data_IF_686913627635
#
_entry.id   IF_686913627635
#
_cell.length_a   1.000
_cell.length_b   1.000
_cell.length_c   1.000
_cell.angle_alpha   90.00
_cell.angle_beta   90.00
_cell.angle_gamma   90.00
#
_symmetry.space_group_name_H-M   'P 1'
#
loop_
_entity.id
_entity.type
_entity.pdbx_description
1 polymer ?
#
# COMPACT_ATOMS: atom_id res chain seq x y z
N UNK A 1 23.18 50.42 0.51
CA UNK A 1 22.98 48.93 1.30
C UNK A 1 22.49 48.05 0.67
N UNK A 2 22.19 46.60 0.75
CA UNK A 2 22.10 46.08 -0.23
C UNK A 2 20.39 45.45 -1.01
N UNK A 3 20.22 45.61 -1.65
CA UNK A 3 19.03 45.08 -2.48
C UNK A 3 19.22 43.76 -2.99
N UNK A 4 20.64 43.62 -3.01
CA UNK A 4 20.94 42.18 -3.60
C UNK A 4 21.24 41.43 -2.67
N UNK A 5 20.99 41.28 -1.45
CA UNK A 5 21.44 40.48 -0.31
C UNK A 5 19.64 39.37 -0.07
N UNK A 6 18.69 40.37 -0.45
CA UNK A 6 17.59 39.71 -0.37
C UNK A 6 16.72 39.36 -1.09
N UNK A 7 17.42 39.22 -2.34
CA UNK A 7 17.35 39.12 -4.05
C UNK A 7 18.01 37.12 -3.74
N UNK A 8 19.01 37.42 -3.63
CA UNK A 8 19.72 36.25 -3.13
C UNK A 8 19.21 35.29 -2.46
N UNK A 9 18.49 35.68 -0.87
CA UNK A 9 18.03 35.08 -0.12
C UNK A 9 16.86 34.29 -0.67
N UNK A 10 15.76 35.06 -1.82
CA UNK A 10 15.04 34.60 -2.25
C UNK A 10 15.00 33.69 -3.32
N UNK A 11 16.54 33.82 -3.87
CA UNK A 11 16.93 32.96 -4.63
C UNK A 11 17.41 31.84 -4.13
N UNK A 12 17.83 31.66 -3.07
CA UNK A 12 18.84 30.28 -2.53
C UNK A 12 17.21 29.54 -1.99
N UNK A 13 16.55 30.40 -1.47
CA UNK A 13 15.21 29.33 -1.00
C UNK A 13 14.58 28.67 -2.06
N UNK A 14 14.69 28.99 -3.42
CA UNK A 14 14.08 28.73 -4.62
C UNK A 14 14.52 27.37 -5.19
N UNK A 15 16.15 28.08 -5.06
CA UNK A 15 16.94 26.54 -5.52
C UNK A 15 17.46 25.26 -4.58
N UNK A 16 16.28 25.04 -4.08
CA UNK A 16 16.40 23.92 -3.43
C UNK A 16 15.05 22.75 -4.74
N UNK A 17 16.43 23.04 -6.09
CA UNK A 17 16.20 22.20 -7.08
C UNK A 17 14.92 20.79 -7.03
N UNK A 18 14.08 20.79 -7.89
CA UNK A 18 13.88 19.24 -7.47
C UNK A 18 14.47 18.67 -7.60
N UNK A 19 14.18 17.71 -6.73
CA UNK A 19 15.41 16.64 -6.63
C UNK A 19 15.53 15.55 -7.81
N UNK A 20 16.36 15.54 -8.33
CA UNK A 20 16.79 14.35 -9.84
C UNK A 20 16.17 13.00 -9.48
N UNK A 21 15.31 12.51 -10.41
CA UNK A 21 14.88 10.87 -10.44
C UNK A 21 16.12 10.07 -9.79
N UNK A 22 16.17 9.41 -9.17
CA UNK A 22 17.03 8.46 -8.72
C UNK A 22 17.99 7.68 -9.65
N UNK A 23 18.87 7.84 -9.85
CA UNK A 23 19.95 7.04 -10.40
C UNK A 23 20.35 5.32 -10.69
N UNK A 24 19.29 4.85 -9.32
CA UNK A 24 19.83 3.42 -9.58
C UNK A 24 18.18 3.19 -8.01
N UNK A 25 18.39 1.58 -8.28
CA UNK A 25 16.73 1.19 -8.06
C UNK A 25 15.55 1.29 -8.74
N UNK A 26 14.55 0.34 -7.55
CA UNK A 26 13.27 0.28 -8.24
C UNK A 26 12.78 1.84 -8.50
N UNK A 27 13.30 2.63 -8.49
CA UNK A 27 12.04 3.51 -8.80
C UNK A 27 12.82 3.97 -10.24
N UNK A 28 13.80 3.13 -11.20
CA UNK A 28 14.22 3.19 -12.67
C UNK A 28 13.68 2.66 -13.29
N UNK A 29 12.32 1.98 -12.71
CA UNK A 29 11.81 1.04 -13.63
C UNK A 29 10.36 1.90 -13.56
N UNK A 30 9.91 2.85 -13.22
CA UNK A 30 8.89 3.72 -13.95
C UNK A 30 9.12 4.31 -15.37
N UNK A 31 7.75 3.50 -16.08
CA UNK A 31 7.84 3.95 -17.62
C UNK A 31 8.83 3.24 -18.41
N UNK A 32 9.43 1.77 -17.77
CA UNK A 32 10.36 0.77 -18.40
C UNK A 32 9.43 -0.18 -18.77
N UNK A 33 9.51 -0.75 -20.27
CA UNK A 33 8.80 -1.37 -20.75
C UNK A 33 8.49 -3.32 -20.01
N UNK A 34 7.74 -4.12 -19.51
CA UNK A 34 7.75 -5.14 -19.27
C UNK A 34 8.92 -6.05 -19.58
N UNK A 35 9.39 -5.91 -20.61
CA UNK A 35 10.40 -7.06 -21.07
C UNK A 35 11.72 -6.70 -20.51
N UNK A 36 11.75 -5.52 -20.43
CA UNK A 36 12.77 -4.94 -19.36
C UNK A 36 13.25 -5.35 -17.87
N UNK A 37 11.50 -5.10 -17.25
CA UNK A 37 11.89 -5.58 -15.71
C UNK A 37 11.71 -7.08 -15.77
N UNK A 38 11.33 -8.19 -16.54
CA UNK A 38 11.62 -9.35 -16.64
C UNK A 38 12.75 -9.53 -17.00
N UNK A 39 13.84 -9.06 -17.46
CA UNK A 39 15.24 -9.21 -17.45
C UNK A 39 15.98 -9.13 -16.33
N UNK A 40 15.34 -8.26 -15.21
CA UNK A 40 16.47 -7.95 -14.25
C UNK A 40 15.58 -8.88 -12.88
N UNK A 41 14.14 -9.02 -12.96
CA UNK A 41 13.53 -9.65 -11.61
C UNK A 41 13.12 -10.84 -12.48
N UNK A 42 13.04 -11.31 -13.18
CA UNK A 42 12.43 -12.63 -13.39
C UNK A 42 11.31 -12.50 -14.14
N UNK A 43 10.74 -14.13 -14.09
CA UNK A 43 9.09 -14.10 -14.41
C UNK A 43 8.43 -13.75 -12.93
N UNK A 44 7.43 -13.30 -12.93
CA UNK A 44 6.43 -12.86 -11.98
C UNK A 44 5.71 -14.15 -11.28
N UNK A 45 5.93 -14.33 -9.99
CA UNK A 45 5.23 -15.46 -9.53
C UNK A 45 3.34 -15.79 -9.49
N UNK A 46 2.88 -14.30 -9.74
CA UNK A 46 1.48 -14.23 -9.51
C UNK A 46 1.13 -13.06 -10.33
N UNK A 47 0.34 -13.13 -11.51
CA UNK A 47 -0.09 -11.38 -11.82
C UNK A 47 -1.73 -11.04 -11.48
N UNK A 48 -2.14 -9.99 -10.81
CA UNK A 48 -2.97 -9.72 -10.11
C UNK A 48 -4.01 -8.36 -10.58
N UNK A 49 -5.41 -8.14 -11.21
CA UNK A 49 -5.58 -7.22 -11.46
C UNK A 49 -5.98 -6.31 -10.18
N UNK A 50 -5.69 -4.63 -10.64
CA UNK A 50 -5.73 -3.58 -10.01
C UNK A 50 -7.17 -2.53 -10.18
N UNK A 51 -8.01 -2.50 -9.24
CA UNK A 51 -8.71 -1.43 -9.26
C UNK A 51 -8.60 0.20 -10.25
N UNK A 52 -6.77 0.11 -10.63
CA UNK A 52 -6.38 1.34 -11.35
C UNK A 52 -6.48 0.90 -12.96
N UNK A 53 -6.52 -0.34 -13.49
CA UNK A 53 -6.27 -0.68 -14.45
C UNK A 53 -5.41 -1.43 -15.24
N UNK A 54 -4.02 -0.94 -13.79
CA UNK A 54 -2.87 -1.98 -14.27
C UNK A 54 -2.96 -3.13 -13.77
N UNK A 55 -1.88 -4.20 -14.46
CA UNK A 55 -2.20 -4.98 -13.76
C UNK A 55 -0.59 -5.23 -12.64
N UNK A 56 -0.71 -5.80 -11.02
CA UNK A 56 0.23 -6.30 -10.58
C UNK A 56 0.99 -7.28 -10.79
N UNK A 57 2.01 -7.14 -11.00
CA UNK A 57 3.44 -8.43 -11.27
C UNK A 57 3.48 -8.68 -10.03
N UNK A 58 3.68 -9.68 -9.07
CA UNK A 58 4.16 -9.93 -8.23
C UNK A 58 5.17 -10.63 -7.76
N UNK A 59 6.52 -10.31 -7.57
CA UNK A 59 7.72 -10.75 -7.22
C UNK A 59 8.06 -11.53 -5.64
N UNK A 60 7.99 -12.09 -5.81
CA UNK A 60 8.16 -13.34 -4.50
C UNK A 60 9.17 -14.12 -4.22
N UNK A 61 10.82 -13.89 -4.20
CA UNK A 61 11.43 -14.39 -4.45
C UNK A 61 11.72 -14.94 -2.52
N UNK A 62 11.69 -14.10 -1.67
CA UNK A 62 11.34 -14.60 -0.40
C UNK A 62 11.02 -12.84 -0.19
N UNK A 63 10.41 -13.33 1.31
CA UNK A 63 10.32 -12.15 2.09
C UNK A 63 10.87 -11.09 1.87
N UNK A 64 11.94 -11.17 2.38
CA UNK A 64 13.06 -9.43 2.15
C UNK A 64 13.24 -9.40 0.11
N UNK A 65 12.80 -9.82 -0.37
CA UNK A 65 12.95 -9.17 -1.79
C UNK A 65 11.43 -9.22 -2.45
N UNK A 66 10.35 -9.18 -1.33
CA UNK A 66 9.11 -9.05 -2.02
C UNK A 66 8.95 -7.69 -2.82
N UNK A 67 8.26 -7.64 -3.94
CA UNK A 67 8.09 -6.33 -5.17
C UNK A 67 7.28 -6.58 -5.97
N UNK A 68 5.91 -5.64 -5.89
CA UNK A 68 4.92 -5.25 -6.85
C UNK A 68 4.97 -4.22 -7.71
N UNK A 69 4.70 -4.83 -9.12
CA UNK A 69 5.44 -3.83 -9.83
C UNK A 69 4.08 -3.65 -10.88
N UNK A 70 3.51 -2.83 -10.93
CA UNK A 70 2.01 -1.88 -11.68
C UNK A 70 2.51 -1.56 -12.99
N UNK A 71 1.73 -2.68 -13.91
CA UNK A 71 2.03 -2.85 -15.59
C UNK A 71 0.39 -2.45 -16.11
N UNK A 72 0.99 -1.45 -17.19
CA UNK A 72 -0.33 -0.78 -17.41
C UNK A 72 0.59 -0.50 -19.14
N UNK A 73 -0.57 -1.21 -20.13
CA UNK A 73 -0.02 -0.54 -21.66
C UNK A 73 1.23 -1.49 -21.64
N UNK A 74 1.74 -2.36 -21.53
CA UNK A 74 3.08 -2.95 -21.69
C UNK A 74 4.37 -1.98 -20.51
N UNK A 75 4.25 -0.78 -19.86
CA UNK A 75 4.81 -0.15 -19.41
C UNK A 75 4.71 0.11 -17.75
N UNK A 76 5.94 -0.40 -16.98
CA UNK A 76 5.40 -0.09 -15.58
C UNK A 76 5.10 1.50 -14.97
N UNK A 77 4.14 1.55 -13.96
CA UNK A 77 3.26 3.12 -14.00
C UNK A 77 3.61 2.82 -12.09
N UNK A 78 3.75 1.47 -11.71
CA UNK A 78 3.75 1.97 -10.20
C UNK A 78 4.82 0.87 -9.56
N UNK A 79 5.28 0.69 -8.27
CA UNK A 79 6.18 -0.04 -7.90
C UNK A 79 6.01 -0.23 -6.41
N UNK A 80 5.74 -0.91 -5.69
CA UNK A 80 5.46 -1.36 -4.02
C UNK A 80 6.48 -2.07 -3.29
N UNK A 81 7.37 -1.57 -2.90
CA UNK A 81 8.65 -2.25 -1.99
C UNK A 81 8.13 -2.38 -0.64
N UNK A 82 8.42 -3.44 -0.14
CA UNK A 82 8.36 -4.14 1.65
C UNK A 82 9.47 -4.50 1.56
N UNK A 83 10.04 -5.52 0.90
CA UNK A 83 11.08 -6.41 0.96
C UNK A 83 12.18 -5.62 1.12
N UNK A 84 13.24 -5.83 2.93
CA UNK A 84 14.22 -5.09 3.34
C UNK A 84 15.74 -5.20 2.63
N UNK A 85 15.43 -6.24 1.25
CA UNK A 85 16.87 -6.41 1.08
C UNK A 85 16.63 -6.27 -1.03
N UNK A 86 15.42 -4.79 -0.70
CA UNK A 86 15.34 -4.13 -2.20
C UNK A 86 16.00 -3.28 -2.13
N UNK A 87 16.11 -2.72 -3.82
CA UNK A 87 17.38 -1.22 -3.82
C UNK A 87 16.08 0.19 -3.98
N UNK A 88 16.15 0.58 -3.28
CA UNK A 88 14.76 1.52 -3.14
C UNK A 88 15.27 2.95 -3.24
N UNK A 89 16.63 2.80 -3.37
CA UNK A 89 17.10 4.60 -3.55
C UNK A 89 16.48 5.49 -4.09
N UNK A 90 16.67 6.56 -3.56
CA UNK A 90 17.75 7.31 -2.47
C UNK A 90 17.67 6.38 -1.19
N UNK A 91 16.14 5.96 -0.61
CA UNK A 91 15.70 5.44 0.92
C UNK A 91 16.08 4.01 0.71
N UNK A 92 16.13 3.39 2.28
CA UNK A 92 16.24 2.33 2.37
C UNK A 92 15.19 2.00 3.00
N UNK A 93 15.14 0.56 3.17
CA UNK A 93 14.37 -0.10 3.71
C UNK A 93 14.35 -0.05 5.46
N UNK A 94 13.46 0.33 6.68
CA UNK A 94 13.65 0.69 7.87
C UNK A 94 14.70 1.57 8.60
N UNK A 95 15.34 2.76 7.53
CA UNK A 95 16.28 3.92 7.91
C UNK A 95 15.01 4.65 8.66
N UNK A 96 15.36 5.62 9.44
CA UNK A 96 14.84 6.13 10.54
C UNK A 96 14.28 7.76 9.38
N UNK A 97 13.21 7.65 9.61
CA UNK A 97 12.30 9.06 9.38
C UNK A 97 12.80 10.73 9.37
N UNK A 98 13.90 10.50 10.34
CA UNK A 98 14.31 11.52 10.53
C UNK A 98 15.90 12.15 9.47
N UNK A 99 16.43 10.29 9.26
CA UNK A 99 17.73 10.69 8.42
C UNK A 99 17.07 11.08 6.98
N UNK A 100 15.52 10.85 6.54
CA UNK A 100 15.05 11.13 5.28
C UNK A 100 14.70 12.45 4.99
N UNK A 101 14.38 13.35 6.65
CA UNK A 101 13.82 14.49 6.11
C UNK A 101 15.36 15.61 6.47
N UNK A 102 16.18 14.82 7.08
CA UNK A 102 17.31 15.81 6.75
C UNK A 102 18.51 15.58 5.61
N UNK A 103 17.91 15.10 4.29
CA UNK A 103 18.70 14.63 3.08
C UNK A 103 17.44 14.87 1.94
N UNK A 104 15.97 14.86 2.46
CA UNK A 104 15.01 15.29 1.26
C UNK A 104 14.37 16.58 1.87
N UNK A 105 14.02 17.33 0.82
CA UNK A 105 12.98 18.24 1.21
C UNK A 105 11.28 17.43 0.70
N UNK A 106 10.35 17.81 1.84
CA UNK A 106 9.02 16.82 1.96
C UNK A 106 7.75 18.27 1.78
N UNK A 107 7.56 18.30 0.76
CA UNK A 107 6.43 19.48 0.23
C UNK A 107 5.16 18.99 0.67
N UNK A 108 4.81 20.31 1.27
CA UNK A 108 3.03 20.17 1.64
C UNK A 108 1.93 19.86 0.87
N UNK A 109 2.50 20.66 -0.37
CA UNK A 109 1.79 20.58 -1.30
C UNK A 109 2.50 20.09 -3.06
N UNK A 110 1.86 19.16 -3.65
CA UNK A 110 2.40 18.89 -4.87
C UNK A 110 1.64 19.02 -5.80
N UNK A 111 2.27 19.78 -6.84
CA UNK A 111 1.86 20.08 -7.92
C UNK A 111 2.06 19.15 -9.31
N UNK A 112 0.92 18.73 -10.18
CA UNK A 112 0.57 18.01 -11.45
C UNK A 112 0.41 18.72 -12.51
N UNK A 113 0.82 18.45 -13.68
CA UNK A 113 0.24 19.40 -14.86
C UNK A 113 0.35 17.70 -15.18
N UNK A 114 -0.86 17.30 -15.88
CA UNK A 114 -0.85 16.23 -16.94
C UNK A 114 -2.25 16.73 -17.70
N UNK A 115 -1.89 16.22 -18.78
CA UNK A 115 -2.99 16.11 -20.35
C UNK A 115 -3.86 17.39 -20.37
N UNK A 116 -2.76 19.05 -19.92
CA UNK A 116 -3.77 19.98 -19.84
C UNK A 116 -4.40 20.09 -18.82
N UNK A 117 -4.69 19.51 -17.70
CA UNK A 117 -5.43 19.58 -16.01
C UNK A 117 -4.22 20.06 -15.14
N UNK A 118 -4.79 20.48 -14.23
CA UNK A 118 -4.01 20.99 -13.05
C UNK A 118 -4.04 20.22 -11.79
N UNK A 119 -3.47 19.46 -10.73
CA UNK A 119 -3.49 18.80 -10.01
C UNK A 119 -2.75 19.34 -9.05
N UNK A 120 -3.31 19.64 -7.46
CA UNK A 120 -2.15 19.89 -6.13
C UNK A 120 -2.70 18.55 -5.80
N UNK A 121 -2.22 17.73 -4.76
CA UNK A 121 -1.88 17.09 -3.65
C UNK A 121 -1.50 18.10 -2.55
N UNK A 122 -2.64 17.98 -1.46
CA UNK A 122 -2.54 18.72 0.21
C UNK A 122 -2.30 17.83 0.72
N UNK A 123 -1.07 17.31 1.65
CA UNK A 123 -0.60 16.98 3.03
C UNK A 123 -0.79 17.38 3.80
N UNK A 124 -1.70 16.98 5.02
CA UNK A 124 -1.62 17.10 6.35
C UNK A 124 -0.60 16.64 6.87
N UNK A 125 -0.78 17.01 8.51
CA UNK A 125 0.43 16.68 9.16
C UNK A 125 0.85 15.12 9.49
N UNK A 126 -0.25 14.56 9.47
CA UNK A 126 -0.54 13.06 9.87
C UNK A 126 0.32 12.39 8.51
N UNK A 127 -0.11 13.21 8.05
CA UNK A 127 0.59 12.46 6.11
C UNK A 127 2.20 13.00 5.90
N UNK A 128 2.24 13.54 6.26
CA UNK A 128 3.68 14.45 6.76
C UNK A 128 4.60 12.95 7.09
N UNK A 129 4.32 13.11 8.51
CA UNK A 129 4.94 11.79 9.23
C UNK A 129 4.78 10.56 9.37
N UNK A 130 3.45 10.17 9.04
CA UNK A 130 3.09 8.64 8.37
C UNK A 130 3.47 7.81 7.41
N UNK A 131 2.96 9.45 5.93
CA UNK A 131 3.14 8.59 4.43
C UNK A 131 3.45 9.34 3.54
N UNK A 132 4.77 10.19 3.39
CA UNK A 132 4.95 11.94 3.07
C UNK A 132 5.21 11.49 1.32
N UNK A 133 4.86 12.20 0.42
CA UNK A 133 4.99 12.38 -0.78
C UNK A 133 6.31 12.86 -0.65
N UNK A 134 7.20 12.76 -2.24
CA UNK A 134 8.28 13.22 -2.16
C UNK A 134 8.49 13.40 -4.02
N UNK A 135 8.62 14.07 -4.65
CA UNK A 135 8.79 14.23 -6.13
C UNK A 135 10.11 14.24 -6.30
N UNK A 136 10.38 13.13 -7.21
CA UNK A 136 12.02 13.00 -7.47
C UNK A 136 11.95 12.54 -9.04
N UNK A 137 12.36 14.12 -9.44
CA UNK A 137 12.48 14.09 -10.76
C UNK A 137 10.68 14.52 -11.47
N UNK A 138 10.27 13.21 -12.47
CA UNK A 138 8.79 12.91 -13.04
C UNK A 138 8.45 11.73 -12.27
N UNK A 139 8.88 11.18 -11.40
CA UNK A 139 8.34 10.47 -10.62
C UNK A 139 7.60 10.62 -9.10
N UNK A 140 6.69 10.04 -8.59
CA UNK A 140 6.81 10.70 -7.02
C UNK A 140 6.87 8.95 -6.42
N UNK A 141 7.37 9.51 -5.22
CA UNK A 141 7.95 8.52 -3.90
C UNK A 141 6.77 8.76 -2.97
N UNK A 142 5.88 8.03 -2.61
CA UNK A 142 5.37 7.61 -1.80
C UNK A 142 6.09 6.82 -0.63
N UNK A 143 6.24 7.66 0.51
CA UNK A 143 6.87 6.48 1.72
C UNK A 143 6.05 5.98 2.62
N UNK A 144 5.98 5.04 3.31
CA UNK A 144 4.69 4.34 4.30
C UNK A 144 5.93 4.49 5.53
N UNK A 145 5.91 4.99 6.47
CA UNK A 145 6.37 4.91 8.10
C UNK A 145 5.70 4.02 8.62
N UNK A 146 5.95 3.20 9.75
CA UNK A 146 5.96 3.05 11.03
C UNK A 146 6.10 3.43 11.68
N UNK A 147 4.44 4.30 12.32
CA UNK A 147 4.78 5.20 13.14
C UNK A 147 5.12 5.01 14.98
N UNK A 148 4.89 3.31 15.22
CA UNK A 148 5.66 2.77 16.52
C UNK A 148 6.74 2.96 16.51
N UNK A 149 7.70 2.83 15.46
CA UNK A 149 9.14 2.16 15.12
C UNK A 149 9.46 3.87 14.51
N UNK A 150 9.31 5.03 14.08
CA UNK A 150 9.66 6.16 13.73
C UNK A 150 10.38 5.35 12.29
N UNK A 151 10.48 4.58 11.81
CA UNK A 151 11.07 3.54 10.75
C UNK A 151 10.13 3.32 9.47
N UNK A 152 10.76 3.56 8.23
CA UNK A 152 10.61 3.49 6.71
C UNK A 152 9.99 2.15 6.53
N UNK A 153 8.97 1.99 6.55
CA UNK A 153 8.18 0.27 6.69
C UNK A 153 8.08 0.04 5.02
N UNK A 154 7.77 1.11 3.68
CA UNK A 154 7.42 0.73 2.74
C UNK A 154 8.13 1.80 1.60
N UNK A 155 7.82 1.67 0.57
CA UNK A 155 8.23 2.80 -0.50
C UNK A 155 7.22 2.65 -1.77
N UNK A 156 6.57 3.21 -2.05
CA UNK A 156 6.14 3.10 -3.62
C UNK A 156 5.96 4.19 -4.69
N UNK A 157 6.81 3.80 -5.51
CA UNK A 157 7.11 5.02 -6.78
C UNK A 157 5.65 4.99 -7.84
N UNK A 158 5.95 6.06 -8.26
CA UNK A 158 4.36 6.56 -9.49
C UNK A 158 4.68 7.43 -9.99
N UNK A 159 4.10 6.93 -11.57
CA UNK A 159 3.95 8.21 -12.68
C UNK A 159 2.74 9.28 -12.13
N UNK A 160 3.02 10.17 -12.62
CA UNK A 160 1.43 11.20 -12.59
C UNK A 160 0.35 10.63 -12.69
N UNK A 161 0.11 9.76 -14.02
CA UNK A 161 -1.53 8.94 -14.20
C UNK A 161 -1.79 8.55 -13.01
N UNK A 162 -1.30 7.38 -12.47
CA UNK A 162 -1.37 6.46 -11.14
C UNK A 162 -1.46 6.88 -9.96
N UNK A 163 -0.54 7.88 -9.60
CA UNK A 163 -1.17 8.87 -8.27
C UNK A 163 -2.41 9.98 -8.23
N UNK A 164 -3.00 10.61 -9.68
CA UNK A 164 -3.99 11.18 -9.96
C UNK A 164 -5.12 10.25 -9.89
N UNK A 165 -5.18 8.84 -10.28
CA UNK A 165 -6.08 7.94 -9.82
C UNK A 165 -6.26 7.10 -9.06
N UNK A 166 -5.27 6.98 -8.28
CA UNK A 166 -5.50 6.39 -6.27
C UNK A 166 -6.01 7.71 -5.89
N UNK A 167 -5.30 8.96 -5.75
CA UNK A 167 -6.15 9.59 -4.75
C UNK A 167 -5.42 9.81 -3.67
N UNK A 168 -4.09 9.27 -2.63
CA UNK A 168 -4.36 9.26 -1.90
C UNK A 168 -4.02 10.24 -0.27
N UNK A 169 -3.97 11.26 -1.25
CA UNK A 169 -4.07 12.59 -0.56
C UNK A 169 -5.17 13.40 -0.76
N UNK A 170 -6.01 14.23 -0.18
CA UNK A 170 -6.56 15.57 -0.05
C UNK A 170 -6.02 16.14 -1.68
N UNK A 171 -7.21 16.13 -2.55
CA UNK A 171 -6.67 16.71 -4.04
C UNK A 171 -7.75 18.25 -4.88
N UNK A 172 -6.86 18.67 -4.83
CA UNK A 172 -7.63 19.73 -5.90
C UNK A 172 -7.27 19.83 -7.12
N UNK A 173 -7.86 20.58 -8.15
CA UNK A 173 -7.97 19.83 -9.32
C UNK A 173 -8.77 21.12 -10.23
N UNK A 174 -8.30 21.76 -11.29
CA UNK A 174 -8.06 22.76 -12.51
C UNK A 174 -8.61 21.89 -13.61
N UNK A 175 -10.02 21.67 -14.67
CA UNK A 175 -10.06 20.78 -15.93
C UNK A 175 -10.58 19.55 -15.43
N UNK A 176 -10.60 19.07 -16.12
CA UNK A 176 -11.46 17.30 -15.52
C UNK A 176 -10.09 16.26 -15.12
N UNK A 177 -11.36 15.53 -14.00
CA UNK A 177 -10.83 14.49 -13.15
C UNK A 177 -10.57 13.28 -13.76
N UNK A 178 -8.95 12.65 -13.80
CA UNK A 178 -8.90 11.66 -14.49
C UNK A 178 -9.56 10.26 -13.24
N UNK A 179 -10.40 9.42 -13.75
CA UNK A 179 -10.84 8.09 -12.88
C UNK A 179 -10.36 7.02 -13.54
N UNK A 180 -10.11 6.46 -12.54
CA UNK A 180 -10.00 4.79 -13.45
C UNK A 180 -11.59 4.10 -13.59
N UNK A 181 -11.33 3.26 -14.47
CA UNK A 181 -12.80 2.87 -14.73
C UNK A 181 -13.43 1.97 -13.97
N UNK A 182 -14.95 2.09 -14.07
CA UNK A 182 -15.30 1.11 -12.79
C UNK A 182 -15.65 -0.44 -13.43
N UNK A 183 -14.91 -1.30 -12.37
CA UNK A 183 -14.86 -2.51 -13.19
C UNK A 183 -16.78 -2.98 -12.91
N UNK A 184 -16.28 -3.92 -13.93
CA UNK A 184 -17.78 -4.78 -13.98
C UNK A 184 -17.50 -5.75 -12.32
N UNK A 185 -18.52 -6.38 -12.45
CA UNK A 185 -18.88 -6.95 -11.11
C UNK A 185 -18.03 -8.56 -11.27
N UNK A 186 -17.80 -9.01 -12.48
CA UNK A 186 -16.63 -9.82 -12.75
C UNK A 186 -15.56 -9.56 -12.35
N UNK A 187 -15.27 -8.30 -12.79
CA UNK A 187 -13.53 -7.93 -12.83
C UNK A 187 -13.77 -7.68 -11.30
N UNK A 188 -14.49 -6.64 -10.61
CA UNK A 188 -14.25 -6.96 -8.95
C UNK A 188 -13.93 -8.04 -8.34
N UNK A 189 -14.82 -9.24 -8.37
CA UNK A 189 -14.41 -10.24 -7.74
C UNK A 189 -12.85 -11.04 -8.36
N UNK A 190 -12.40 -10.90 -9.21
CA UNK A 190 -10.94 -10.61 -9.37
C UNK A 190 -10.08 -9.59 -9.39
N UNK A 191 -10.40 -8.64 -9.01
CA UNK A 191 -9.58 -7.74 -8.76
C UNK A 191 -9.56 -8.01 -6.85
N UNK A 192 -10.55 -8.49 -5.77
CA UNK A 192 -10.86 -8.45 -4.63
C UNK A 192 -9.77 -10.14 -4.58
N UNK A 193 -10.07 -11.27 -5.01
CA UNK A 193 -8.96 -12.46 -4.95
C UNK A 193 -7.65 -12.57 -5.67
N UNK A 194 -7.14 -11.27 -5.82
CA UNK A 194 -5.99 -10.75 -6.25
C UNK A 194 -5.63 -9.97 -4.72
N UNK A 195 -5.89 -9.01 -4.44
CA UNK A 195 -5.80 -7.95 -3.19
C UNK A 195 -5.98 -9.22 -2.02
N UNK A 196 -6.75 -10.16 -1.98
CA UNK A 196 -6.65 -10.87 -0.82
C UNK A 196 -5.34 -11.61 -0.57
N UNK A 197 -5.04 -12.21 -1.30
CA UNK A 197 -3.31 -12.92 -1.80
C UNK A 197 -1.98 -11.74 -1.56
N UNK A 198 -2.72 -10.55 -1.71
CA UNK A 198 -1.45 -9.68 -2.08
C UNK A 198 -1.42 -9.00 0.05
N UNK A 199 -2.49 -8.72 0.18
CA UNK A 199 -2.71 -8.56 1.76
C UNK A 199 -1.80 -9.67 2.82
N UNK A 200 -2.25 -10.94 2.37
CA UNK A 200 -1.57 -11.77 3.12
C UNK A 200 -0.02 -12.10 2.82
N UNK A 201 0.42 -11.44 1.52
CA UNK A 201 1.53 -11.87 1.42
C UNK A 201 2.42 -10.66 1.95
N UNK A 202 1.84 -9.28 2.23
CA UNK A 202 2.40 -7.96 2.79
C UNK A 202 2.42 -8.11 4.11
N UNK A 203 1.41 -8.78 4.78
CA UNK A 203 1.29 -9.05 6.27
C UNK A 203 2.31 -10.13 6.65
N UNK A 204 2.51 -10.98 5.83
CA UNK A 204 3.89 -12.22 5.93
C UNK A 204 5.20 -11.46 5.94
N UNK A 205 5.22 -10.55 5.36
CA UNK A 205 6.34 -9.70 5.27
C UNK A 205 7.04 -8.77 6.40
N UNK A 206 5.99 -8.08 6.58
CA UNK A 206 5.64 -7.46 8.08
C UNK A 206 6.14 -8.37 8.89
N UNK A 207 5.21 -9.25 9.39
CA UNK A 207 5.63 -10.52 10.20
C UNK A 207 6.75 -10.82 10.30
N UNK A 208 7.73 -11.06 9.38
CA UNK A 208 9.06 -12.02 9.24
C UNK A 208 9.95 -10.73 9.45
N UNK A 209 9.76 -9.53 8.98
CA UNK A 209 10.34 -8.25 9.55
C UNK A 209 10.52 -8.24 11.17
N UNK A 210 9.31 -8.03 11.86
CA UNK A 210 8.76 -8.26 13.51
C UNK A 210 9.37 -9.40 13.83
N UNK A 211 10.44 -10.86 13.20
CA UNK A 211 10.38 -11.98 13.65
C UNK A 211 9.53 -12.57 14.63
N UNK A 212 8.20 -12.57 14.05
CA UNK A 212 6.83 -13.63 14.06
C UNK A 212 7.33 -13.97 12.56
N UNK A 213 6.29 -15.80 13.27
CA UNK A 213 6.57 -16.66 12.08
C UNK A 213 5.20 -16.07 10.81
N UNK A 214 5.33 -16.31 9.75
CA UNK A 214 4.68 -16.36 9.14
C UNK A 214 3.24 -17.08 9.20
N UNK A 215 2.28 -16.64 8.82
CA UNK A 215 0.83 -17.15 8.50
C UNK A 215 0.45 -18.21 7.60
N UNK A 216 -0.25 -19.32 7.72
CA UNK A 216 -0.60 -20.16 6.17
C UNK A 216 -2.31 -20.23 6.04
N UNK A 217 -2.39 -19.49 4.54
CA UNK A 217 -3.82 -19.33 4.49
C UNK A 217 -4.66 -20.25 4.51
N UNK A 218 -5.83 -20.01 5.12
CA UNK A 218 -7.11 -20.77 5.53
C UNK A 218 -8.45 -20.36 4.69
N UNK A 219 -8.53 -20.97 4.10
CA UNK A 219 -9.78 -21.01 3.05
C UNK A 219 -11.11 -20.59 3.47
N UNK A 220 -11.53 -21.51 4.51
CA UNK A 220 -12.77 -21.37 5.21
C UNK A 220 -12.93 -20.16 5.83
N UNK A 221 -11.59 -19.73 6.61
CA UNK A 221 -11.44 -18.62 7.52
C UNK A 221 -11.67 -17.27 6.66
N UNK A 222 -11.09 -17.34 5.49
CA UNK A 222 -11.25 -16.57 4.02
C UNK A 222 -12.38 -16.24 3.73
N UNK A 223 -13.38 -17.30 3.43
CA UNK A 223 -14.77 -16.83 3.12
C UNK A 223 -15.93 -16.56 3.85
N UNK A 224 -15.00 -16.40 5.45
CA UNK A 224 -16.01 -15.70 6.33
C UNK A 224 -15.62 -14.41 6.34
N UNK A 225 -14.22 -14.07 6.17
CA UNK A 225 -14.27 -12.65 6.00
C UNK A 225 -14.63 -12.00 5.00
N UNK A 226 -14.72 -12.49 3.74
CA UNK A 226 -15.32 -12.09 2.76
C UNK A 226 -16.37 -11.86 2.43
N UNK A 227 -17.44 -12.78 3.85
CA UNK A 227 -18.55 -12.55 3.67
C UNK A 227 -18.82 -11.39 4.67
N UNK A 228 -18.04 -11.01 5.93
CA UNK A 228 -18.38 -10.00 6.59
C UNK A 228 -17.92 -8.86 5.96
N UNK A 229 -16.92 -8.58 5.25
CA UNK A 229 -16.79 -7.54 4.28
C UNK A 229 -17.73 -6.82 3.01
N UNK A 230 -18.39 -7.97 2.94
CA UNK A 230 -19.58 -7.70 2.02
C UNK A 230 -20.76 -7.45 2.52
N UNK A 231 -20.66 -7.90 4.11
CA UNK A 231 -22.10 -7.12 4.87
C UNK A 231 -22.05 -6.45 5.25
N UNK A 232 -20.42 -5.55 5.85
CA UNK A 232 -20.71 -4.06 6.37
C UNK A 232 -20.75 -3.29 4.94
N UNK A 233 -20.37 -3.55 3.78
CA UNK A 233 -20.86 -2.82 2.56
C UNK A 233 -21.93 -2.89 2.09
N UNK A 234 -22.53 -4.04 1.98
CA UNK A 234 -24.55 -4.02 2.03
C UNK A 234 -25.42 -3.11 3.07
N UNK A 235 -24.96 -3.17 4.17
CA UNK A 235 -25.43 -2.60 5.28
C UNK A 235 -25.11 -0.83 6.14
N UNK A 236 -23.74 -0.73 5.42
CA UNK A 236 -23.31 0.77 5.79
C UNK A 236 -23.02 0.92 6.93
N UNK A 237 -22.46 -0.25 7.82
CA UNK A 237 -22.14 -0.42 8.71
C UNK A 237 -20.75 -0.96 9.33
N UNK A 238 -20.10 -0.53 9.21
CA UNK A 238 -18.63 -0.41 9.82
C UNK A 238 -18.16 -1.45 11.29
N UNK A 239 -18.42 -2.30 11.45
CA UNK A 239 -18.32 -2.93 13.23
C UNK A 239 -18.24 -4.67 13.01
N UNK A 240 -17.18 -4.68 13.83
CA UNK A 240 -16.35 -6.40 13.93
C UNK A 240 -18.07 -7.16 14.36
N UNK A 241 -18.99 -6.41 14.59
CA UNK A 241 -20.08 -7.17 14.92
C UNK A 241 -21.56 -6.93 13.56
N UNK A 242 -21.76 -8.29 12.96
CA UNK A 242 -22.60 -7.65 12.63
C UNK A 242 -24.02 -8.12 12.95
N UNK A 243 -25.14 -7.13 12.77
CA UNK A 243 -26.16 -7.25 13.49
C UNK A 243 -27.28 -8.20 13.02
N UNK A 244 -26.55 -9.11 11.35
CA UNK A 244 -27.23 -10.11 10.90
C UNK A 244 -26.69 -11.91 11.54
N UNK A 245 -25.18 -11.33 11.50
CA UNK A 245 -24.23 -12.87 11.28
C UNK A 245 -23.80 -12.87 13.03
N UNK A 246 -23.55 -12.12 13.88
CA UNK A 246 -22.99 -11.50 14.89
C UNK A 246 -21.60 -11.23 15.25
N UNK A 247 -20.54 -11.69 16.24
CA UNK A 247 -19.00 -11.35 16.50
C UNK A 247 -18.83 -12.15 15.46
N UNK A 248 -17.68 -11.86 15.62
CA UNK A 248 -16.51 -12.84 15.11
C UNK A 248 -16.98 -14.55 15.37
N UNK A 249 -16.83 -14.69 16.41
CA UNK A 249 -16.94 -15.92 16.50
C UNK A 249 -17.91 -16.86 16.52
N UNK A 250 -18.87 -16.24 16.15
CA UNK A 250 -20.26 -16.93 15.58
C UNK A 250 -20.22 -17.06 14.14
N UNK A 251 -19.94 -16.17 13.39
CA UNK A 251 -19.47 -15.98 12.12
C UNK A 251 -18.43 -17.30 11.53
N UNK A 252 -17.15 -17.29 12.46
CA UNK A 252 -16.40 -19.01 12.61
C UNK A 252 -17.09 -20.02 12.42
N UNK A 253 -18.08 -20.11 13.98
CA UNK A 253 -18.89 -20.95 14.22
C UNK A 253 -19.68 -21.62 13.35
N UNK A 254 -20.61 -20.68 12.80
CA UNK A 254 -21.53 -20.79 11.47
C UNK A 254 -20.56 -21.61 10.61
N UNK A 255 -19.52 -21.01 10.01
CA UNK A 255 -18.78 -21.66 9.05
C UNK A 255 -17.80 -22.69 9.40
N UNK A 256 -18.20 -23.78 10.70
CA UNK A 256 -17.41 -25.01 11.30
C UNK A 256 -15.97 -24.85 11.26
N UNK A 257 -15.54 -23.67 11.38
CA UNK A 257 -14.20 -23.46 11.13
C UNK A 257 -13.57 -23.58 13.14
N UNK A 258 -12.18 -24.75 12.93
CA UNK A 258 -11.87 -25.22 13.99
C UNK A 258 -10.91 -24.00 14.41
N UNK A 259 -10.71 -23.46 15.98
CA UNK A 259 -9.38 -22.73 16.38
C UNK A 259 -9.25 -22.83 17.66
N UNK A 260 -8.45 -22.17 17.80
CA UNK A 260 -8.37 -22.06 19.78
C UNK A 260 -7.97 -20.52 20.38
N UNK A 261 -7.98 -20.03 19.25
CA UNK A 261 -8.19 -18.16 19.29
C UNK A 261 -8.15 -17.47 18.24
N UNK A 262 -9.29 -16.45 17.57
CA UNK A 262 -9.12 -15.51 16.97
C UNK A 262 -8.90 -14.65 17.07
N UNK A 263 -8.75 -13.64 16.03
CA UNK A 263 -8.61 -11.78 15.91
C UNK A 263 -9.30 -11.40 14.80
N UNK A 264 -9.14 -10.25 14.70
CA UNK A 264 -10.01 -9.61 13.38
C UNK A 264 -9.27 -7.93 13.29
N UNK A 265 -8.89 -7.75 12.03
CA UNK A 265 -8.89 -6.24 11.93
C UNK A 265 -10.10 -5.96 10.32
N UNK A 266 -10.32 -4.87 10.33
CA UNK A 266 -11.09 -4.66 9.53
C UNK A 266 -10.93 -3.18 8.73
N UNK A 267 -11.11 -2.79 7.92
CA UNK A 267 -11.07 -1.55 6.88
C UNK A 267 -11.75 -1.46 6.09
N UNK A 268 -11.94 -0.12 5.81
CA UNK A 268 -12.58 0.30 4.66
C UNK A 268 -12.21 1.87 3.93
N UNK A 269 -12.52 1.94 2.21
CA UNK A 269 -12.07 3.17 2.12
C UNK A 269 -10.27 3.69 1.43
N UNK A 270 -9.39 2.23 1.70
CA UNK A 270 -8.38 2.09 1.10
C UNK A 270 -8.19 2.34 0.04
N UNK A 271 -6.95 2.67 -0.63
CA UNK A 271 -7.06 2.81 -2.20
C UNK A 271 -6.85 1.31 -2.56
N UNK A 272 -5.82 0.47 -1.93
CA UNK A 272 -5.53 -0.72 -2.26
C UNK A 272 -4.99 -2.06 -1.16
N UNK A 273 -4.68 -3.06 -1.59
CA UNK A 273 -4.15 -4.13 -0.35
C UNK A 273 -3.03 -3.84 0.26
N UNK A 274 -1.62 -2.83 -0.22
CA UNK A 274 -0.72 -1.93 0.41
C UNK A 274 -1.09 -1.36 1.14
N UNK A 275 -2.24 -0.17 1.17
CA UNK A 275 -2.17 1.05 1.81
C UNK A 275 -3.03 0.62 3.37
N UNK A 276 -4.24 -0.58 2.93
CA UNK A 276 -4.91 -1.10 4.00
C UNK A 276 -3.53 -2.11 5.04
N UNK A 277 -2.80 -2.56 4.40
CA UNK A 277 -1.86 -3.04 5.47
C UNK A 277 -1.30 -2.17 6.00
N UNK A 278 -0.62 -1.18 5.19
CA UNK A 278 -0.06 -0.27 6.15
C UNK A 278 -0.93 0.37 7.42
N UNK A 279 -1.69 0.74 6.83
CA UNK A 279 -2.55 1.26 8.12
C UNK A 279 -3.39 0.12 8.94
N UNK A 280 -3.75 -0.76 8.85
CA UNK A 280 -3.27 -1.75 9.69
C UNK A 280 -2.39 -2.13 10.60
N UNK A 281 -0.77 -1.90 10.33
CA UNK A 281 0.59 -1.85 10.94
C UNK A 281 0.44 -0.67 11.53
N UNK A 282 -0.16 0.77 11.63
CA UNK A 282 -0.28 1.64 12.07
C UNK A 282 -1.18 2.11 13.26
N UNK A 283 -2.56 1.21 12.89
CA UNK A 283 -3.27 1.15 14.38
C UNK A 283 -2.94 0.22 15.09
N UNK A 284 -2.75 0.87 16.56
CA UNK A 284 -2.51 0.05 17.68
C UNK A 284 -3.02 -1.39 18.02
N UNK A 285 -4.47 -1.41 18.04
CA UNK A 285 -5.34 -2.55 18.22
C UNK A 285 -5.11 -3.47 17.08
N UNK A 286 -4.82 -3.09 15.70
CA UNK A 286 -5.12 -3.63 14.48
C UNK A 286 -3.26 -4.52 13.87
N UNK A 287 -2.50 -3.75 15.64
CA UNK A 287 -1.00 -4.05 15.11
C UNK A 287 -0.51 -5.53 15.58
N UNK A 288 -1.46 -5.47 17.39
CA UNK A 288 -1.35 -6.53 18.27
C UNK A 288 -2.00 -7.73 17.41
N UNK A 289 -2.74 -7.71 16.35
CA UNK A 289 -3.51 -9.01 15.79
C UNK A 289 -2.32 -9.33 14.68
N UNK A 290 -1.43 -8.70 13.73
CA UNK A 290 -0.98 -8.60 12.92
C UNK A 290 -0.03 -9.05 13.22
N UNK A 291 0.52 -8.74 14.47
CA UNK A 291 1.97 -9.32 14.90
C UNK A 291 1.78 -10.56 16.18
N UNK A 292 0.51 -11.16 16.12
CA UNK A 292 0.85 -11.62 17.71
C UNK A 292 1.18 -13.18 16.91
N UNK A 293 2.08 -13.76 18.08
CA UNK A 293 2.89 -14.58 17.57
C UNK A 293 1.80 -16.17 17.80
N UNK A 294 1.13 -15.98 18.67
CA UNK A 294 -0.23 -17.43 18.89
C UNK A 294 -0.59 -17.47 17.37
N UNK A 295 -1.27 -16.58 16.58
CA UNK A 295 -1.62 -16.77 15.35
C UNK A 295 -0.86 -17.49 14.26
N UNK A 296 -1.22 -18.52 13.46
CA UNK A 296 -0.98 -19.56 12.59
C UNK A 296 -1.64 -19.21 11.73
N UNK A 297 -2.62 -18.95 11.25
CA UNK A 297 -3.53 -18.84 9.62
C UNK A 297 -4.11 -17.25 9.71
N UNK A 298 -4.27 -17.08 8.70
CA UNK A 298 -5.06 -16.24 8.15
C UNK A 298 -5.93 -16.46 7.08
N UNK A 299 -7.35 -15.54 7.30
CA UNK A 299 -8.15 -15.66 6.30
C UNK A 299 -8.19 -14.40 6.05
N UNK A 300 -7.94 -13.74 4.71
CA UNK A 300 -8.39 -12.37 4.19
C UNK A 300 -9.70 -12.68 3.32
N UNK A 301 -10.50 -11.22 3.52
CA UNK A 301 -11.73 -11.10 2.59
C UNK A 301 -12.20 -10.09 2.22
N UNK A 302 -12.27 -9.77 0.73
CA UNK A 302 -12.58 -8.16 0.26
C UNK A 302 -13.52 -8.03 -0.67
N UNK A 303 -14.18 -7.26 -0.47
CA UNK A 303 -15.14 -6.71 -1.32
C UNK A 303 -15.32 -5.45 -1.29
N UNK A 304 -15.44 -5.21 -2.78
CA UNK A 304 -15.36 -4.07 -3.17
C UNK A 304 -13.84 -2.80 -1.99
N UNK A 305 -14.11 -1.77 -1.55
CA UNK A 305 -13.19 -1.56 -0.68
C UNK A 305 -13.64 -1.31 1.25
N UNK A 306 -13.78 -2.82 1.05
CA UNK A 306 -14.17 -3.35 2.39
C UNK A 306 -13.08 -4.63 2.69
N UNK A 307 -11.83 -4.38 3.70
CA UNK A 307 -11.23 -5.42 3.93
C UNK A 307 -11.39 -5.88 5.46
N UNK A 308 -11.44 -7.24 4.99
CA UNK A 308 -11.19 -7.95 6.54
C UNK A 308 -10.21 -9.10 6.94
N UNK A 309 -9.26 -9.12 7.44
CA UNK A 309 -8.36 -10.42 8.17
C UNK A 309 -8.87 -10.93 9.32
N UNK A 310 -8.96 -12.01 9.28
CA UNK A 310 -9.28 -13.14 10.43
C UNK A 310 -8.33 -14.42 10.42
N UNK A 311 -7.40 -13.54 11.98
CA UNK A 311 -6.59 -14.34 12.34
C UNK A 311 -7.26 -15.55 13.40
N UNK A 312 -6.31 -16.96 13.12
CA UNK A 312 -7.37 -18.04 13.95
C UNK A 312 -5.73 -18.55 14.19
N UNK A 313 -5.79 -19.23 15.50
CA UNK A 313 -4.56 -20.41 15.86
C UNK A 313 -5.34 -21.46 15.64
N UNK A 314 -4.61 -22.32 14.60
CA UNK A 314 -5.15 -24.13 15.20
C UNK A 314 -4.16 -24.67 15.58
N UNK A 315 -4.59 -26.14 16.44
CA UNK A 315 -3.91 -26.63 16.92
C UNK A 315 -2.99 -27.35 15.98
N UNK A 316 -1.51 -27.84 16.18
CA UNK A 316 -0.54 -28.39 16.23
C UNK A 316 -1.13 -29.96 16.47
N UNK A 317 -1.10 -30.41 14.84
CA UNK A 317 -1.50 -32.07 15.14
C UNK A 317 -0.05 -32.39 15.31
#
# INVERSE_FOLDING_TARGET
MNKSLYQNQEKDIQEKTSSERPDSGLGLLIGQELTYIKGILGEPQRIDESLYGYQWYIYKTDYSRYVQVGVLNNKVVTVYAIGDNLDVSPFKIGQPIEEIFNTQSVDTNIDIEFEGNSYRFELNDTDLNIRPLIKLGDIYVQLYIDQFTGSLSSVRFLNDETLIKQRPYELVYSGELIEALEPSEEMWRVIEEGTEKEILDITNVMRIRHNVKSLKWDEETSAVAYGHSKDMSDNDDFSHTSKKFGSLSDRLEAASVAYKSAGENIAANYTDGPAVAEGWLNSKGHRESLLNDDFTHLGVGVYQKYYTQNFIQKSED
#
